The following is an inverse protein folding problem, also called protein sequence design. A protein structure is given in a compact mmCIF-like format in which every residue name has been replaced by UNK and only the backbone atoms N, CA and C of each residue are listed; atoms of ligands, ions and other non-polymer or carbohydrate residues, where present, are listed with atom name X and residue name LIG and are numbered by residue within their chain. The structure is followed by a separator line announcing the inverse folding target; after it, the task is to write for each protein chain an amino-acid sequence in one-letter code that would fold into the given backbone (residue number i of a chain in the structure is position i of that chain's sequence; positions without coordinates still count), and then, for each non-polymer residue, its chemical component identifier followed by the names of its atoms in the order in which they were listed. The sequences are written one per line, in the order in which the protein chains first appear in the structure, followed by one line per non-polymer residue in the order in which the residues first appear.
data_IF_441197317122
#
_entry.id   IF_441197317122
#
_cell.length_a   1.000
_cell.length_b   1.000
_cell.length_c   1.000
_cell.angle_alpha   90.00
_cell.angle_beta   90.00
_cell.angle_gamma   90.00
#
_symmetry.space_group_name_H-M   'P 1'
#
loop_
_entity.id
_entity.type
_entity.pdbx_description
1 polymer ?
#
# COMPACT_ATOMS: atom_id res chain seq x y z
N UNK A 1 61.46 20.14 -13.71
CA UNK A 1 59.87 20.12 -13.53
C UNK A 1 59.55 18.72 -13.54
N UNK A 2 58.94 18.84 -11.83
CA UNK A 2 58.19 17.47 -11.42
C UNK A 2 57.11 16.98 -11.97
N UNK A 3 56.94 16.00 -12.51
CA UNK A 3 55.67 14.99 -13.30
C UNK A 3 55.29 14.93 -11.92
N UNK A 4 53.46 14.89 -11.90
CA UNK A 4 52.81 14.24 -10.93
C UNK A 4 52.96 13.17 -10.94
N UNK A 5 52.68 12.29 -9.63
CA UNK A 5 52.01 10.82 -9.90
C UNK A 5 50.59 10.88 -10.35
N UNK A 6 50.27 9.90 -11.46
CA UNK A 6 48.54 10.16 -11.87
C UNK A 6 47.88 9.23 -10.46
N UNK A 7 46.63 10.55 -10.64
CA UNK A 7 45.91 9.58 -9.54
C UNK A 7 44.80 8.34 -10.30
N UNK A 8 44.94 6.92 -9.47
CA UNK A 8 44.00 5.96 -10.21
C UNK A 8 43.04 6.55 -9.92
N UNK A 9 41.76 6.18 -10.97
CA UNK A 9 40.52 6.49 -11.49
C UNK A 9 39.41 5.75 -9.95
N UNK A 10 38.70 6.95 -9.41
CA UNK A 10 37.99 6.75 -8.38
C UNK A 10 36.76 5.75 -9.29
N UNK A 11 36.10 4.62 -8.79
CA UNK A 11 35.26 3.96 -9.25
C UNK A 11 34.07 4.48 -8.37
N UNK A 12 32.88 5.04 -9.15
CA UNK A 12 31.51 5.43 -8.70
C UNK A 12 31.22 4.41 -7.49
N UNK A 13 30.97 4.99 -5.93
CA UNK A 13 30.24 4.25 -4.86
C UNK A 13 29.01 3.38 -5.65
N UNK A 14 29.27 1.99 -5.77
CA UNK A 14 28.08 1.34 -5.63
C UNK A 14 26.58 1.69 -5.64
N UNK A 15 25.52 1.43 -6.13
CA UNK A 15 23.95 1.69 -5.92
C UNK A 15 23.78 1.38 -4.37
N UNK A 16 23.20 1.99 -3.16
CA UNK A 16 23.34 1.22 -2.16
C UNK A 16 21.64 0.71 -2.36
N UNK A 17 21.48 -0.07 -2.31
CA UNK A 17 20.44 -1.24 -2.26
C UNK A 17 20.22 -1.83 -0.92
N UNK A 18 18.72 -1.13 -0.77
CA UNK A 18 18.01 -1.58 0.72
C UNK A 18 17.88 -3.29 0.70
N UNK A 19 17.53 -3.45 2.24
CA UNK A 19 17.34 -5.04 2.33
C UNK A 19 15.77 -5.25 1.51
N UNK A 20 15.53 -6.79 1.18
CA UNK A 20 14.01 -6.78 1.01
C UNK A 20 13.14 -6.05 2.01
N UNK A 21 11.85 -5.59 1.93
CA UNK A 21 11.05 -5.51 3.06
C UNK A 21 11.39 -4.14 4.05
N UNK A 22 12.36 -3.48 3.60
CA UNK A 22 13.39 -2.25 4.33
C UNK A 22 12.23 -0.90 4.18
N UNK A 23 12.38 -0.92 2.29
CA UNK A 23 11.45 0.57 2.19
C UNK A 23 9.93 0.29 2.44
N UNK A 24 9.35 -1.58 2.52
CA UNK A 24 8.10 -1.41 2.49
C UNK A 24 8.15 -1.37 4.14
N UNK A 25 8.31 -1.18 4.81
CA UNK A 25 8.26 -1.21 6.36
C UNK A 25 8.29 0.69 6.61
N UNK A 26 9.24 1.13 5.90
CA UNK A 26 9.30 2.91 5.49
C UNK A 26 8.17 3.16 5.23
N UNK A 27 7.81 2.93 4.32
CA UNK A 27 6.44 3.11 3.46
C UNK A 27 5.20 3.02 4.06
N UNK A 28 5.01 1.81 4.83
CA UNK A 28 4.18 1.11 6.16
C UNK A 28 3.98 2.33 7.16
N UNK A 29 5.12 2.78 7.70
CA UNK A 29 5.25 3.86 8.64
C UNK A 29 5.40 5.18 8.40
N UNK A 30 5.52 5.45 7.18
CA UNK A 30 5.02 6.68 6.59
C UNK A 30 3.63 7.09 6.27
N UNK A 31 2.63 5.78 5.89
CA UNK A 31 1.69 5.83 5.51
C UNK A 31 0.36 5.60 6.84
N UNK A 32 0.80 4.84 7.47
CA UNK A 32 0.35 4.99 8.75
C UNK A 32 0.39 6.51 9.98
N UNK A 33 1.34 7.47 9.45
CA UNK A 33 1.48 8.48 10.41
C UNK A 33 1.14 9.68 9.57
N UNK A 34 1.10 10.15 7.91
CA UNK A 34 0.23 10.62 7.17
C UNK A 34 -1.24 10.13 6.79
N UNK A 35 -2.12 10.98 6.56
CA UNK A 35 -3.42 10.73 6.55
C UNK A 35 -3.86 11.76 4.71
N UNK A 36 -2.90 11.10 4.26
CA UNK A 36 -3.01 12.10 2.74
C UNK A 36 -3.81 10.60 1.63
N UNK A 37 -4.17 11.33 1.06
CA UNK A 37 -4.81 10.13 -0.30
C UNK A 37 -3.74 9.68 -1.48
N UNK A 38 -3.68 8.15 -1.01
CA UNK A 38 -2.90 7.25 -2.01
C UNK A 38 -3.38 7.32 -2.87
N UNK A 39 -4.54 7.40 -3.55
CA UNK A 39 -5.08 7.25 -4.71
C UNK A 39 -5.32 8.38 -5.13
N UNK A 40 -4.84 9.29 -6.58
CA UNK A 40 -5.60 10.96 -6.92
C UNK A 40 -6.77 10.56 -7.01
N UNK A 41 -7.75 11.72 -6.59
CA UNK A 41 -8.66 11.81 -6.21
C UNK A 41 -9.83 12.17 -7.66
N UNK A 42 -8.81 12.62 -9.01
CA UNK A 42 -9.67 12.90 -9.87
C UNK A 42 -9.86 11.86 -10.59
N UNK A 43 -9.09 10.81 -10.82
CA UNK A 43 -9.78 9.64 -11.72
C UNK A 43 -10.38 8.52 -10.52
N UNK A 44 -10.30 8.08 -9.38
CA UNK A 44 -11.14 7.89 -8.69
C UNK A 44 -12.27 7.90 -8.17
N UNK A 45 -12.90 9.29 -8.59
CA UNK A 45 -14.00 10.22 -8.73
C UNK A 45 -14.64 9.58 -10.02
N UNK A 46 -13.89 9.75 -10.94
CA UNK A 46 -14.27 9.66 -12.56
C UNK A 46 -14.54 7.92 -12.22
N UNK A 47 -13.73 7.40 -11.52
CA UNK A 47 -14.31 5.40 -11.42
C UNK A 47 -15.45 5.65 -10.85
N UNK A 48 -15.87 6.41 -9.97
CA UNK A 48 -16.95 5.82 -8.77
C UNK A 48 -18.39 6.41 -9.51
N UNK A 49 -17.78 7.62 -10.41
CA UNK A 49 -19.26 8.22 -10.98
C UNK A 49 -19.69 7.22 -11.81
N UNK A 50 -18.70 6.45 -13.03
CA UNK A 50 -19.21 5.76 -13.65
C UNK A 50 -19.70 4.46 -13.28
N UNK A 51 -19.04 4.12 -12.07
CA UNK A 51 -19.87 2.72 -11.55
C UNK A 51 -21.31 3.28 -10.98
N UNK A 52 -21.50 4.21 -9.92
CA UNK A 52 -22.41 4.68 -9.69
C UNK A 52 -23.84 5.42 -10.90
N UNK A 53 -23.36 5.66 -12.12
CA UNK A 53 -24.55 5.92 -12.96
C UNK A 53 -25.06 4.35 -13.28
N UNK A 54 -24.33 3.63 -13.27
CA UNK A 54 -25.29 2.20 -13.54
C UNK A 54 -26.23 1.49 -12.15
N UNK A 55 -26.10 2.18 -11.09
CA UNK A 55 -26.87 1.94 -10.23
C UNK A 55 -27.88 3.23 -9.40
N UNK A 56 -27.50 4.17 -9.78
CA UNK A 56 -28.18 5.68 -8.64
C UNK A 56 -27.63 6.87 -9.05
N UNK A 57 -28.15 8.01 -9.49
CA UNK A 57 -26.87 9.04 -9.38
C UNK A 57 -27.04 10.40 -8.34
N UNK A 58 -27.39 10.16 -7.40
CA UNK A 58 -27.34 10.74 -5.90
C UNK A 58 -26.25 9.61 -4.73
N UNK A 59 -25.27 8.84 -5.28
CA UNK A 59 -24.82 8.16 -4.06
C UNK A 59 -23.65 9.19 -3.66
N UNK A 60 -23.05 9.73 -2.58
CA UNK A 60 -22.06 9.71 -2.13
C UNK A 60 -21.26 8.91 -1.17
N UNK A 61 -19.53 8.66 -1.85
CA UNK A 61 -19.09 7.54 -1.49
C UNK A 61 -18.00 8.36 -0.67
N UNK A 62 -17.62 7.60 0.49
CA UNK A 62 -16.49 7.79 1.51
C UNK A 62 -15.20 6.33 1.22
N UNK A 63 -15.25 6.26 -0.01
CA UNK A 63 -14.58 4.79 -0.36
C UNK A 63 -13.05 4.89 -0.06
N UNK A 64 -12.24 6.05 0.39
CA UNK A 64 -11.15 5.52 0.82
C UNK A 64 -10.32 5.06 1.98
N UNK A 65 -11.71 5.10 3.40
CA UNK A 65 -11.79 4.32 4.42
C UNK A 65 -11.85 2.81 4.34
N UNK A 66 -12.95 2.33 3.38
CA UNK A 66 -13.17 1.11 2.87
C UNK A 66 -12.27 -0.30 2.85
N UNK A 67 -11.07 0.74 1.66
CA UNK A 67 -10.01 0.01 1.21
C UNK A 67 -9.24 -0.55 2.19
N UNK A 68 -8.87 0.94 3.33
CA UNK A 68 -7.96 0.51 4.71
C UNK A 68 -8.63 -0.92 5.62
N UNK A 69 -9.75 -0.35 5.80
CA UNK A 69 -10.25 -1.43 6.50
C UNK A 69 -10.36 -2.73 6.06
N UNK A 70 -10.72 -3.05 5.22
CA UNK A 70 -10.28 -4.45 4.41
C UNK A 70 -8.90 -5.10 3.87
N UNK A 71 -8.12 -3.86 3.79
CA UNK A 71 -6.86 -3.79 3.79
C UNK A 71 -6.02 -4.82 5.13
N UNK A 72 -6.62 -4.56 6.57
CA UNK A 72 -5.68 -4.91 7.49
C UNK A 72 -6.68 -6.07 7.85
N UNK A 73 -7.76 -6.58 7.59
CA UNK A 73 -8.43 -7.98 7.90
C UNK A 73 -8.35 -9.09 6.81
N UNK A 74 -7.77 -8.81 5.61
CA UNK A 74 -7.22 -9.76 4.54
C UNK A 74 -5.16 -9.85 4.66
N UNK A 75 -5.04 -9.27 5.65
CA UNK A 75 -3.97 -8.98 6.41
C UNK A 75 -3.61 -9.64 7.62
N UNK A 76 -4.57 -10.18 8.57
CA UNK A 76 -4.57 -10.99 9.16
C UNK A 76 -5.19 -12.30 8.75
N UNK A 77 -5.73 -12.20 7.93
CA UNK A 77 -6.30 -13.26 7.18
C UNK A 77 -4.63 -13.96 6.35
N UNK A 78 -4.02 -13.17 5.75
CA UNK A 78 -2.56 -13.88 5.28
C UNK A 78 -1.67 -14.23 6.62
N UNK A 79 -1.92 -13.65 7.68
CA UNK A 79 -0.67 -13.89 8.74
C UNK A 79 -1.16 -15.20 9.61
N UNK A 80 -2.36 -15.38 9.40
CA UNK A 80 -3.25 -16.67 9.93
C UNK A 80 -2.67 -18.02 9.21
N UNK A 81 -2.41 -17.63 7.92
CA UNK A 81 -1.91 -18.95 7.09
C UNK A 81 -0.42 -18.96 7.23
N UNK A 82 -0.17 -18.10 7.96
CA UNK A 82 1.60 -17.67 8.23
C UNK A 82 2.33 -17.28 6.86
N UNK A 83 1.31 -16.78 6.35
CA UNK A 83 2.25 -15.35 4.88
C UNK A 83 2.24 -14.41 5.46
N UNK A 84 3.19 -13.63 4.46
CA UNK A 84 3.04 -11.94 5.02
C UNK A 84 2.86 -11.57 3.66
N UNK A 85 2.88 -12.18 2.31
CA UNK A 85 1.85 -11.69 1.28
C UNK A 85 0.65 -11.67 1.37
N UNK A 86 -0.33 -10.57 1.10
CA UNK A 86 -1.65 -10.65 0.77
C UNK A 86 -2.07 -11.18 -0.68
N UNK A 87 -3.13 -11.85 -0.69
CA UNK A 87 -3.31 -12.79 -1.96
C UNK A 87 -4.71 -12.71 -2.07
N UNK A 88 -5.01 -13.15 -3.12
CA UNK A 88 -6.75 -13.00 -3.71
C UNK A 88 -7.70 -13.33 -2.98
N UNK A 89 -7.34 -14.76 -2.69
CA UNK A 89 -7.85 -15.77 -1.44
C UNK A 89 -8.49 -14.89 -0.16
N UNK A 90 -7.34 -14.25 0.36
CA UNK A 90 -7.76 -13.28 1.67
C UNK A 90 -9.05 -12.76 1.87
N UNK A 91 -8.93 -11.70 0.89
CA UNK A 91 -10.06 -11.02 0.32
C UNK A 91 -11.38 -11.57 -0.04
N UNK A 92 -11.68 -12.85 -0.20
CA UNK A 92 -12.41 -13.65 -0.21
C UNK A 92 -12.45 -14.62 0.88
N UNK A 93 -11.85 -14.78 1.47
CA UNK A 93 -12.09 -15.50 3.17
C UNK A 93 -12.11 -14.29 4.28
N UNK A 94 -12.64 -12.95 4.20
CA UNK A 94 -12.41 -12.50 4.86
C UNK A 94 -14.15 -11.58 4.36
N UNK A 95 -15.24 -12.05 5.33
CA UNK A 95 -16.51 -11.60 4.67
C UNK A 95 -16.94 -10.11 5.35
N UNK A 96 -17.46 -9.05 5.29
CA UNK A 96 -17.50 -7.56 5.87
C UNK A 96 -17.86 -7.25 6.96
N UNK A 97 -18.77 -8.92 7.73
CA UNK A 97 -18.79 -8.50 9.00
C UNK A 97 -18.40 -8.91 9.89
N UNK A 98 -16.61 -9.57 10.43
CA UNK A 98 -15.88 -10.37 10.84
C UNK A 98 -15.46 -9.82 11.89
N UNK A 99 -14.93 -8.31 11.70
CA UNK A 99 -14.70 -7.39 13.16
C UNK A 99 -15.93 -6.99 13.48
N UNK A 100 -17.14 -6.45 13.14
CA UNK A 100 -18.09 -5.89 13.79
C UNK A 100 -19.13 -7.07 14.65
N UNK A 101 -19.13 -8.18 14.41
CA UNK A 101 -19.81 -9.45 14.76
C UNK A 101 -19.37 -10.29 15.94
N UNK A 102 -17.98 -10.34 16.10
CA UNK A 102 -17.05 -11.04 17.37
C UNK A 102 -17.49 -10.14 18.51
N UNK A 103 -18.18 -10.49 19.23
CA UNK A 103 -17.76 -10.09 20.78
C UNK A 103 -16.68 -10.87 21.56
N UNK A 104 -16.05 -9.92 21.83
CA UNK A 104 -15.10 -10.50 23.63
C UNK A 104 -15.49 -11.46 24.39
#
# INVERSE_FOLDING_TARGET
MASMPNRPPVNPPEPHCYRPGTVALREICRYQKSTELLIHKLPFQRLVREIAQDFKTDLCFQSSAYLVALSEDTNLCANHAKRVTIMPKDIQLDPPYTRRAWPK
#
